data_IF_836132847158
#
_entry.id   IF_836132847158
#
_cell.length_a   1.000
_cell.length_b   1.000
_cell.length_c   1.000
_cell.angle_alpha   90.00
_cell.angle_beta   90.00
_cell.angle_gamma   90.00
#
_symmetry.space_group_name_H-M   'P 1'
#
loop_
_entity.id
_entity.type
_entity.pdbx_description
1 polymer ?
#
# COMPACT_ATOMS: atom_id res chain seq x y z
N UNK A 1 1.10 -2.01 -12.38
CA UNK A 1 1.73 -0.76 -12.16
C UNK A 1 3.72 -0.73 -12.89
N UNK A 2 4.35 -1.76 -12.48
CA UNK A 2 5.81 -1.36 -12.59
C UNK A 2 6.06 -1.38 -13.89
N UNK A 3 5.54 -2.38 -14.70
CA UNK A 3 5.45 -2.19 -16.59
C UNK A 3 4.93 -1.23 -16.84
N UNK A 4 3.92 -0.65 -16.65
CA UNK A 4 3.38 0.75 -17.04
C UNK A 4 4.44 1.55 -16.97
N UNK A 5 5.16 1.94 -15.76
CA UNK A 5 5.86 2.97 -15.36
C UNK A 5 6.94 2.98 -16.44
N UNK A 6 7.12 1.71 -17.04
CA UNK A 6 8.66 1.23 -17.55
C UNK A 6 8.02 1.73 -19.27
N UNK A 7 6.95 1.38 -19.28
CA UNK A 7 6.36 1.89 -20.90
C UNK A 7 6.67 3.88 -20.81
N UNK A 8 5.67 4.45 -19.84
CA UNK A 8 5.68 5.18 -20.27
C UNK A 8 7.21 5.93 -19.76
N UNK A 9 8.02 5.85 -19.38
CA UNK A 9 9.42 6.29 -19.11
C UNK A 9 10.16 6.21 -20.53
N UNK A 10 9.96 4.94 -21.00
CA UNK A 10 10.37 4.74 -22.37
C UNK A 10 9.86 5.49 -23.42
N UNK A 11 8.59 5.72 -23.26
CA UNK A 11 8.16 6.80 -23.97
C UNK A 11 8.70 8.39 -23.85
N UNK A 12 9.03 8.63 -22.78
CA UNK A 12 9.60 9.83 -21.91
C UNK A 12 10.86 10.19 -22.63
N UNK A 13 11.93 8.98 -22.40
CA UNK A 13 12.84 9.06 -22.81
C UNK A 13 13.59 9.33 -24.50
N UNK A 14 12.51 8.73 -25.15
CA UNK A 14 11.93 8.63 -26.26
C UNK A 14 12.16 9.95 -27.21
N UNK A 15 10.94 10.81 -26.54
CA UNK A 15 10.90 12.46 -26.73
C UNK A 15 11.83 13.08 -26.35
N UNK A 16 12.68 12.91 -25.57
CA UNK A 16 14.32 13.77 -25.01
C UNK A 16 13.03 15.14 -23.87
N UNK A 17 12.43 14.96 -23.23
CA UNK A 17 11.72 15.40 -22.57
C UNK A 17 12.24 15.73 -20.83
N UNK A 18 13.41 14.72 -20.58
CA UNK A 18 13.75 15.14 -19.22
C UNK A 18 15.41 15.16 -19.54
N UNK A 19 16.22 16.06 -18.66
CA UNK A 19 16.75 16.00 -17.53
C UNK A 19 17.80 17.24 -17.94
N UNK A 20 17.54 18.86 -16.87
CA UNK A 20 18.82 19.30 -16.75
C UNK A 20 19.28 18.88 -14.85
N UNK A 21 20.97 18.61 -14.70
CA UNK A 21 21.24 18.29 -13.28
C UNK A 21 20.97 19.45 -12.57
N UNK A 22 20.66 18.87 -11.32
CA UNK A 22 20.34 19.59 -10.00
C UNK A 22 21.54 19.30 -9.44
N UNK A 23 21.85 20.75 -8.81
CA UNK A 23 23.15 20.98 -8.07
C UNK A 23 22.27 20.56 -6.25
N UNK A 24 23.05 19.82 -5.52
CA UNK A 24 23.27 19.63 -4.13
C UNK A 24 23.73 20.83 -3.44
N UNK A 25 23.16 21.68 -2.33
CA UNK A 25 23.70 22.09 -1.07
C UNK A 25 23.00 21.82 0.00
N UNK A 26 23.55 21.03 1.06
CA UNK A 26 23.33 20.88 2.32
C UNK A 26 23.13 22.32 3.10
N UNK A 27 22.62 22.36 4.12
CA UNK A 27 23.08 23.02 5.22
C UNK A 27 22.61 22.62 6.82
N UNK A 28 23.43 22.28 7.64
CA UNK A 28 22.69 21.72 9.09
C UNK A 28 22.36 22.55 9.71
N UNK A 29 21.38 22.28 10.43
CA UNK A 29 21.40 21.88 12.31
C UNK A 29 22.30 22.80 12.98
N UNK A 30 21.48 23.32 13.68
CA UNK A 30 22.31 23.77 15.61
C UNK A 30 21.05 23.48 16.48
N UNK A 31 21.39 22.61 17.82
CA UNK A 31 20.72 23.07 18.59
C UNK A 31 21.63 23.37 19.51
N UNK A 32 20.87 23.82 21.05
CA UNK A 32 20.98 23.80 22.16
C UNK A 32 20.13 24.67 23.53
N UNK A 33 20.50 24.65 25.00
CA UNK A 33 19.79 23.25 25.70
C UNK A 33 18.78 24.54 26.98
N UNK A 34 18.42 23.44 27.91
CA UNK A 34 18.37 23.40 29.47
C UNK A 34 17.31 24.00 29.80
N UNK A 35 16.42 23.47 30.44
CA UNK A 35 16.01 24.12 32.02
C UNK A 35 15.47 23.27 32.71
N UNK A 36 16.04 23.49 34.40
CA UNK A 36 15.63 23.03 35.53
C UNK A 36 14.73 22.87 36.17
N UNK A 37 13.91 21.98 36.58
CA UNK A 37 13.44 22.28 38.42
C UNK A 37 11.73 21.55 38.32
N UNK A 38 11.14 21.05 39.07
CA UNK A 38 11.38 20.65 40.69
C UNK A 38 9.81 19.93 40.87
N UNK A 39 10.34 18.68 41.90
CA UNK A 39 9.50 18.40 42.93
C UNK A 39 7.82 19.22 43.29
N UNK A 40 6.93 18.42 43.42
CA UNK A 40 6.29 18.29 44.39
C UNK A 40 5.11 17.33 44.68
N UNK A 41 5.11 16.43 45.48
CA UNK A 41 3.85 15.02 45.49
C UNK A 41 2.56 16.12 46.56
N UNK A 42 1.45 15.68 45.28
CA UNK A 42 0.53 16.01 46.99
C UNK A 42 -0.57 14.53 46.39
N UNK A 43 -0.66 14.24 47.60
CA UNK A 43 -1.67 12.55 47.51
C UNK A 43 -3.39 13.76 47.90
N UNK A 44 -4.43 12.86 47.20
CA UNK A 44 -5.64 13.43 47.24
C UNK A 44 -6.43 11.69 47.22
N UNK A 45 -6.41 11.35 48.12
CA UNK A 45 -7.49 10.09 48.53
C UNK A 45 -9.16 11.20 48.07
N UNK A 46 -9.32 10.06 46.74
CA UNK A 46 -11.07 10.24 46.54
C UNK A 46 -11.46 8.72 46.10
N UNK A 47 -12.42 8.42 46.68
CA UNK A 47 -13.36 6.98 47.07
C UNK A 47 -14.06 7.69 46.00
N UNK A 48 -13.84 6.54 44.81
CA UNK A 48 -14.95 6.17 43.34
C UNK A 48 -15.99 4.91 43.95
N UNK A 49 -17.14 5.51 44.08
CA UNK A 49 -18.38 4.16 43.66
C UNK A 49 -17.99 3.73 42.79
N UNK A 50 -17.73 1.99 42.66
CA UNK A 50 -17.91 1.23 41.76
C UNK A 50 -19.19 0.78 41.41
N UNK A 51 -19.63 2.19 40.69
CA UNK A 51 -21.29 2.33 39.57
C UNK A 51 -21.08 0.84 38.64
N UNK A 52 -21.16 -0.02 38.51
CA UNK A 52 -20.90 -1.35 37.77
C UNK A 52 -22.18 -0.41 36.32
N UNK A 53 -21.82 0.37 35.97
CA UNK A 53 -22.56 1.41 34.72
C UNK A 53 -22.48 -0.38 33.36
N UNK A 54 -23.66 -0.83 33.62
CA UNK A 54 -23.36 -1.42 32.01
C UNK A 54 -23.61 -0.13 30.68
N UNK A 55 -22.38 -0.31 30.40
CA UNK A 55 -22.04 0.81 29.05
C UNK A 55 -23.15 -0.26 28.11
N UNK A 56 -23.32 0.76 27.43
CA UNK A 56 -24.24 -0.28 26.17
C UNK A 56 -22.97 -0.22 25.30
N UNK A 57 -22.49 -1.50 25.01
CA UNK A 57 -21.07 -1.64 24.07
C UNK A 57 -21.95 -2.41 22.65
N UNK A 58 -22.23 -0.68 22.37
CA UNK A 58 -22.20 -0.01 20.98
C UNK A 58 -21.30 -1.11 20.03
N UNK A 59 -22.44 -1.92 19.04
CA UNK A 59 -21.47 -2.68 18.37
C UNK A 59 -20.70 -1.65 17.59
N UNK A 60 -19.14 -2.28 17.09
CA UNK A 60 -18.37 -1.70 16.66
C UNK A 60 -18.50 -1.46 14.87
N UNK A 61 -19.29 -0.09 14.43
CA UNK A 61 -20.24 0.03 13.15
C UNK A 61 -18.64 -0.03 12.11
N UNK A 62 -19.14 -1.43 10.90
CA UNK A 62 -18.27 -0.88 9.81
C UNK A 62 -17.88 0.38 9.52
N UNK A 63 -16.90 0.74 9.27
CA UNK A 63 -16.32 2.23 8.73
C UNK A 63 -15.90 2.18 7.52
N UNK A 64 -16.37 3.04 7.03
CA UNK A 64 -16.43 3.34 4.97
C UNK A 64 -15.34 4.39 4.76
N UNK A 65 -14.59 4.30 4.08
CA UNK A 65 -13.14 5.33 3.67
C UNK A 65 -13.05 5.45 2.25
N UNK A 66 -12.84 6.99 1.71
CA UNK A 66 -12.40 7.29 0.51
C UNK A 66 -11.41 7.81 0.61
N UNK A 67 -9.97 7.51 -0.27
CA UNK A 67 -9.01 7.90 -0.47
C UNK A 67 -8.41 8.30 -2.45
N UNK A 68 -7.76 9.04 -2.35
CA UNK A 68 -7.26 9.63 -3.84
C UNK A 68 -6.33 9.75 -3.83
N UNK A 69 -5.38 9.37 -4.65
CA UNK A 69 -3.96 8.65 -5.07
C UNK A 69 -3.52 9.85 -6.14
N UNK A 70 -2.23 10.51 -6.04
CA UNK A 70 -1.57 10.71 -7.66
C UNK A 70 -0.44 9.98 -7.52
N UNK A 71 -0.13 9.80 -8.53
CA UNK A 71 1.28 9.31 -8.90
C UNK A 71 2.14 9.82 -9.79
N UNK A 72 3.08 10.05 -9.52
CA UNK A 72 4.50 10.80 -10.34
C UNK A 72 5.13 9.75 -10.69
N UNK A 73 6.22 9.94 -12.05
CA UNK A 73 6.92 9.15 -12.55
C UNK A 73 8.11 10.21 -13.17
N UNK A 74 9.53 10.09 -12.55
CA UNK A 74 10.28 11.35 -13.06
C UNK A 74 10.03 13.03 -12.93
N UNK A 75 8.87 12.87 -12.45
CA UNK A 75 7.95 14.67 -12.31
C UNK A 75 6.74 14.65 -12.92
N UNK A 76 6.65 13.60 -13.72
CA UNK A 76 5.86 13.56 -14.90
C UNK A 76 4.51 12.55 -13.70
N UNK A 77 3.22 13.59 -14.13
CA UNK A 77 1.83 12.63 -13.37
C UNK A 77 1.21 11.82 -14.30
N UNK A 78 1.42 10.55 -13.61
CA UNK A 78 1.67 9.36 -14.42
C UNK A 78 0.64 8.48 -14.37
N UNK A 79 -0.31 8.38 -13.12
CA UNK A 79 -1.31 8.04 -12.93
C UNK A 79 -2.47 8.52 -11.78
N UNK A 80 -3.79 8.08 -11.78
CA UNK A 80 -4.53 8.34 -10.49
C UNK A 80 -4.84 7.64 -10.11
N UNK A 81 -5.12 7.27 -8.94
CA UNK A 81 -6.17 6.16 -8.44
C UNK A 81 -7.29 6.71 -7.01
N UNK A 82 -8.39 5.39 -7.05
CA UNK A 82 -9.04 5.95 -6.20
C UNK A 82 -8.99 4.42 -5.27
N UNK A 83 -9.26 4.68 -4.17
CA UNK A 83 -9.30 3.53 -2.62
C UNK A 83 -10.34 3.87 -2.10
N UNK A 84 -11.19 2.61 -2.16
CA UNK A 84 -12.87 2.69 -1.46
C UNK A 84 -12.34 1.41 -0.38
N UNK A 85 -12.32 1.69 0.86
CA UNK A 85 -12.55 0.51 1.90
C UNK A 85 -13.54 0.57 3.00
N UNK A 86 -13.92 -0.22 3.45
CA UNK A 86 -14.96 -0.87 4.28
C UNK A 86 -14.34 -1.67 5.13
N UNK A 87 -14.00 -0.81 6.26
CA UNK A 87 -13.61 -1.85 7.78
C UNK A 87 -14.05 -2.12 9.04
N UNK A 88 -14.83 -3.11 9.17
CA UNK A 88 -15.38 -3.77 10.49
C UNK A 88 -14.66 -4.33 10.83
N UNK A 89 -15.01 -4.89 12.50
CA UNK A 89 -14.74 -6.00 12.98
C UNK A 89 -14.91 -7.50 12.76
N UNK A 90 -15.80 -7.79 12.47
CA UNK A 90 -15.46 -9.01 11.43
C UNK A 90 -15.66 -9.09 9.81
N UNK A 91 -15.29 -7.93 8.76
CA UNK A 91 -15.95 -8.34 7.60
C UNK A 91 -14.67 -6.93 7.08
N UNK A 92 -13.82 -6.87 5.89
CA UNK A 92 -13.48 -5.82 5.21
C UNK A 92 -13.64 -6.12 3.89
N UNK A 93 -13.60 -4.63 2.91
CA UNK A 93 -13.78 -4.68 1.77
C UNK A 93 -12.82 -3.10 1.32
N UNK A 94 -11.76 -3.84 0.37
CA UNK A 94 -11.12 -3.22 -0.19
C UNK A 94 -11.33 -2.90 -2.15
N UNK A 95 -11.46 -1.73 -2.02
CA UNK A 95 -11.63 -1.67 -4.17
C UNK A 95 -10.51 -0.68 -4.47
N UNK A 96 -9.70 -0.63 -5.12
CA UNK A 96 -8.94 0.03 -5.87
C UNK A 96 -9.26 0.36 -7.36
N UNK A 97 -9.33 1.71 -7.88
CA UNK A 97 -9.81 1.96 -9.18
C UNK A 97 -7.89 3.00 -9.67
N UNK A 98 -7.60 2.35 -10.84
CA UNK A 98 -6.31 3.12 -11.29
C UNK A 98 -6.34 3.48 -12.79
N UNK A 99 -5.31 4.43 -12.93
CA UNK A 99 -5.48 4.72 -14.63
C UNK A 99 -4.05 5.66 -14.88
N UNK A 100 -3.88 5.71 -15.98
CA UNK A 100 -2.90 6.51 -16.60
C UNK A 100 -3.78 8.01 -16.45
N UNK A 101 -2.86 9.03 -16.24
CA UNK A 101 -3.89 10.25 -16.34
C UNK A 101 -3.37 11.41 -17.67
N UNK A 102 -4.46 12.16 -18.13
CA UNK A 102 -4.20 13.12 -18.97
C UNK A 102 -4.04 12.58 -20.16
N UNK A 103 -2.56 13.16 -20.91
CA UNK A 103 -2.86 12.72 -22.15
C UNK A 103 -1.67 11.30 -22.10
N UNK A 104 -1.18 10.83 -21.18
CA UNK A 104 -0.93 9.90 -21.41
C UNK A 104 -1.57 8.37 -21.22
N UNK A 105 -2.99 8.80 -20.85
CA UNK A 105 -3.81 7.90 -21.14
C UNK A 105 -4.20 8.14 -22.98
N UNK A 106 -4.01 8.23 -23.60
CA UNK A 106 -4.35 8.46 -24.86
C UNK A 106 -3.22 7.75 -25.33
N UNK A 107 -1.53 7.78 -24.76
CA UNK A 107 -0.32 7.68 -25.23
C UNK A 107 -0.17 6.20 -25.14
N UNK A 108 -0.67 5.61 -23.57
CA UNK A 108 -0.18 4.28 -23.16
C UNK A 108 -1.19 4.37 -21.92
N UNK A 109 -2.37 3.72 -22.36
CA UNK A 109 -3.49 3.66 -21.80
C UNK A 109 -3.74 2.97 -20.90
N UNK A 110 -3.52 2.87 -19.70
CA UNK A 110 -3.94 1.52 -18.46
C UNK A 110 -4.82 2.04 -17.49
N UNK A 111 -5.58 0.83 -17.25
CA UNK A 111 -6.74 1.09 -16.58
C UNK A 111 -6.55 -0.45 -15.45
N UNK A 112 -7.15 -0.18 -14.38
CA UNK A 112 -6.99 -1.46 -13.50
C UNK A 112 -8.04 -1.02 -12.19
N UNK A 113 -8.78 -2.33 -11.95
CA UNK A 113 -9.46 -2.46 -11.05
C UNK A 113 -9.23 -3.53 -9.72
N UNK A 114 -8.61 -3.08 -9.06
CA UNK A 114 -8.64 -4.53 -7.60
C UNK A 114 -9.57 -4.40 -6.49
N UNK A 115 -10.08 -5.78 -6.22
CA UNK A 115 -11.02 -5.68 -5.16
C UNK A 115 -11.11 -6.78 -4.52
N UNK A 116 -11.39 -6.59 -3.21
CA UNK A 116 -11.05 -7.94 -2.27
C UNK A 116 -11.99 -7.06 -1.14
N UNK A 117 -12.71 -8.55 -0.57
CA UNK A 117 -13.28 -8.95 -0.10
C UNK A 117 -12.64 -10.16 0.89
N UNK A 118 -13.10 -9.72 2.55
CA UNK A 118 -12.28 -10.71 3.52
C UNK A 118 -13.09 -10.31 4.90
N UNK A 119 -12.97 -11.16 5.98
CA UNK A 119 -13.17 -11.22 6.86
C UNK A 119 -12.17 -11.16 8.11
N UNK A 120 -12.77 -11.22 9.29
CA UNK A 120 -11.76 -10.71 10.23
C UNK A 120 -11.65 -11.88 12.04
N UNK A 121 -10.43 -12.38 11.74
CA UNK A 121 -10.76 -13.69 12.74
C UNK A 121 -9.56 -13.48 13.80
N UNK A 122 -10.01 -13.62 15.05
CA UNK A 122 -8.65 -13.21 15.68
C UNK A 122 -7.95 -11.70 15.59
N UNK A 123 -8.50 -10.71 14.99
CA UNK A 123 -7.75 -9.98 14.36
C UNK A 123 -6.81 -9.65 13.62
N UNK A 124 -6.79 -11.40 12.79
CA UNK A 124 -6.08 -11.27 11.56
C UNK A 124 -7.30 -11.39 10.50
N UNK A 125 -6.64 -10.70 9.38
CA UNK A 125 -7.25 -10.49 7.90
C UNK A 125 -7.36 -11.50 6.82
N UNK A 126 -8.43 -12.09 6.64
CA UNK A 126 -8.69 -13.21 6.00
C UNK A 126 -9.42 -13.03 4.63
N UNK A 127 -8.81 -13.21 3.41
CA UNK A 127 -9.42 -13.42 2.13
C UNK A 127 -10.46 -13.67 1.92
N UNK A 128 -11.54 -13.39 1.49
CA UNK A 128 -13.02 -14.40 0.36
C UNK A 128 -12.67 -14.37 -0.67
N UNK A 129 -12.56 -13.01 -1.45
CA UNK A 129 -12.52 -12.98 -3.16
C UNK A 129 -11.48 -12.14 -3.23
N UNK A 130 -11.07 -12.01 -4.34
CA UNK A 130 -10.10 -11.15 -4.78
C UNK A 130 -10.63 -11.14 -5.98
N UNK A 131 -10.37 -10.08 -7.21
CA UNK A 131 -10.76 -9.45 -8.44
C UNK A 131 -9.63 -8.78 -8.72
N UNK A 132 -8.61 -8.95 -9.95
CA UNK A 132 -7.93 -8.06 -10.21
C UNK A 132 -7.99 -7.97 -12.12
N UNK A 133 -8.69 -7.01 -12.26
CA UNK A 133 -9.67 -6.86 -13.67
C UNK A 133 -8.48 -5.52 -14.54
N UNK A 134 -7.67 -5.72 -15.48
CA UNK A 134 -6.34 -4.82 -16.15
C UNK A 134 -6.47 -4.86 -17.71
N UNK A 135 -6.26 -3.52 -18.24
CA UNK A 135 -6.38 -3.02 -19.09
C UNK A 135 -5.39 -2.52 -19.73
N UNK A 136 -5.29 -2.71 -21.10
CA UNK A 136 -3.99 -1.90 -21.63
C UNK A 136 -4.32 -2.15 -22.85
N UNK A 137 -3.68 -0.92 -23.87
CA UNK A 137 -4.14 -1.39 -25.67
C UNK A 137 -4.21 -2.82 -26.09
N UNK A 138 -3.34 -3.91 -25.43
CA UNK A 138 -3.56 -5.18 -26.13
C UNK A 138 -3.74 -6.06 -25.37
N UNK A 139 -4.05 -5.85 -24.37
CA UNK A 139 -4.53 -7.12 -23.15
C UNK A 139 -5.63 -6.55 -22.53
N UNK A 140 -6.51 -7.52 -22.36
CA UNK A 140 -7.57 -7.37 -21.44
C UNK A 140 -7.97 -8.73 -20.51
N UNK A 141 -7.20 -8.37 -19.39
CA UNK A 141 -7.01 -9.37 -18.15
C UNK A 141 -7.88 -9.51 -16.86
N UNK A 142 -8.08 -10.87 -16.93
CA UNK A 142 -9.04 -10.05 -15.40
C UNK A 142 -9.19 -11.68 -14.74
N UNK A 143 -8.26 -11.80 -13.64
CA UNK A 143 -7.81 -12.68 -12.79
C UNK A 143 -8.82 -12.31 -11.30
N UNK A 144 -9.77 -13.88 -10.72
CA UNK A 144 -10.50 -13.71 -9.78
C UNK A 144 -9.75 -14.97 -9.05
N UNK A 145 -10.02 -14.78 -7.53
CA UNK A 145 -8.99 -15.92 -6.84
C UNK A 145 -10.70 -16.12 -5.81
N UNK A 146 -10.85 -16.80 -5.07
CA UNK A 146 -11.84 -17.60 -4.03
C UNK A 146 -10.99 -18.11 -3.24
N UNK A 147 -11.09 -17.97 -1.83
CA UNK A 147 -10.37 -18.57 -0.73
C UNK A 147 -11.45 -19.06 0.56
N UNK A 148 -11.25 -20.19 0.94
CA UNK A 148 -12.21 -20.24 1.99
C UNK A 148 -11.88 -19.67 3.41
N UNK A 149 -12.85 -20.19 4.39
CA UNK A 149 -13.19 -19.68 5.71
C UNK A 149 -12.35 -19.27 6.28
N UNK A 150 -10.51 -20.15 6.22
CA UNK A 150 -8.81 -19.80 6.93
C UNK A 150 -8.19 -19.24 5.72
N UNK A 151 -8.69 -18.40 5.06
CA UNK A 151 -8.17 -17.91 4.06
C UNK A 151 -7.17 -18.63 3.04
N UNK A 152 -7.21 -20.31 2.83
CA UNK A 152 -6.56 -20.73 2.10
C UNK A 152 -7.35 -20.61 0.90
N UNK A 153 -6.17 -20.13 -0.45
CA UNK A 153 -6.91 -20.20 -1.82
C UNK A 153 -7.88 -21.50 -2.43
N UNK A 154 -9.10 -21.28 -3.08
CA UNK A 154 -9.78 -22.50 -3.13
C UNK A 154 -9.77 -22.60 -4.96
N UNK A 155 -10.00 -21.71 -5.13
CA UNK A 155 -9.84 -21.30 -6.66
C UNK A 155 -9.49 -20.13 -7.46
N UNK A 156 -9.03 -20.26 -8.56
CA UNK A 156 -8.04 -19.40 -9.16
C UNK A 156 -8.70 -19.47 -10.80
N UNK A 157 -9.04 -18.24 -11.18
CA UNK A 157 -9.55 -18.10 -12.94
C UNK A 157 -8.60 -17.28 -13.32
N UNK A 158 -8.48 -17.42 -14.78
CA UNK A 158 -7.98 -15.96 -15.86
C UNK A 158 -8.19 -16.22 -17.02
N UNK A 159 -8.72 -15.00 -17.45
CA UNK A 159 -9.43 -14.89 -18.56
C UNK A 159 -8.29 -13.47 -19.28
N UNK A 160 -8.07 -14.04 -20.19
CA UNK A 160 -6.99 -12.85 -20.93
C UNK A 160 -8.10 -13.12 -22.31
N UNK A 161 -8.46 -11.37 -22.54
CA UNK A 161 -9.56 -11.22 -24.01
C UNK A 161 -10.08 -11.94 -24.33
N UNK A 162 -11.46 -12.43 -23.04
CA UNK A 162 -12.29 -13.24 -23.46
C UNK A 162 -12.18 -14.51 -23.36
N UNK A 163 -11.07 -14.94 -23.46
CA UNK A 163 -10.31 -16.57 -23.55
C UNK A 163 -10.15 -16.95 -22.28
N UNK A 164 -10.34 -18.12 -21.66
CA UNK A 164 -10.18 -18.45 -20.42
C UNK A 164 -8.11 -18.84 -20.53
N UNK A 165 -7.29 -18.66 -19.87
CA UNK A 165 -5.87 -18.84 -19.91
C UNK A 165 -5.61 -19.22 -18.39
N UNK A 166 -6.82 -19.95 -17.71
CA UNK A 166 -6.39 -20.61 -16.18
C UNK A 166 -5.22 -21.96 -16.58
N UNK A 167 -4.39 -21.38 -15.53
CA UNK A 167 -3.27 -22.79 -15.55
C UNK A 167 -3.95 -24.32 -14.82
N UNK A 168 -4.33 -24.89 -15.45
CA UNK A 168 -4.80 -25.90 -15.02
C UNK A 168 -3.84 -27.21 -13.80
N UNK A 169 -3.07 -26.85 -14.23
CA UNK A 169 -1.76 -27.87 -14.06
C UNK A 169 -0.56 -26.68 -12.91
N UNK A 170 -0.96 -26.20 -12.07
CA UNK A 170 -0.37 -25.10 -11.05
C UNK A 170 0.14 -26.03 -9.84
N UNK A 171 1.40 -26.17 -9.42
CA UNK A 171 1.85 -26.73 -8.05
C UNK A 171 0.99 -26.27 -6.72
N UNK A 172 0.10 -27.13 -6.17
CA UNK A 172 -0.23 -26.41 -4.84
C UNK A 172 0.73 -25.63 -4.03
N UNK A 173 2.07 -25.72 -3.81
CA UNK A 173 2.92 -25.30 -3.27
C UNK A 173 3.35 -23.71 -3.99
N UNK A 174 2.84 -23.62 -4.52
CA UNK A 174 3.26 -22.03 -5.35
C UNK A 174 2.03 -21.03 -4.37
N UNK A 175 0.75 -21.91 -4.32
CA UNK A 175 -0.43 -21.08 -3.78
C UNK A 175 -0.92 -21.15 -2.42
N UNK A 176 -0.29 -22.26 -2.05
CA UNK A 176 -0.94 -22.77 -0.64
C UNK A 176 -0.21 -21.81 0.71
N UNK A 177 -1.05 -21.42 1.40
CA UNK A 177 -1.19 -20.50 2.35
C UNK A 177 -0.40 -18.74 2.05
N UNK A 178 -0.78 -18.63 1.01
CA UNK A 178 -0.94 -17.30 0.35
C UNK A 178 -2.33 -16.18 0.36
N UNK A 179 -1.90 -15.15 -0.08
CA UNK A 179 -3.17 -14.45 0.43
C UNK A 179 -3.27 -12.95 -0.88
N UNK A 180 -4.09 -12.20 -1.54
CA UNK A 180 -3.90 -11.35 -2.27
C UNK A 180 -3.05 -10.09 -1.44
N UNK A 181 -2.67 -9.50 -2.43
CA UNK A 181 -1.95 -8.03 -2.06
C UNK A 181 -2.43 -7.37 -1.66
N UNK A 182 -3.74 -7.13 -1.60
CA UNK A 182 -4.75 -6.17 -0.99
C UNK A 182 -5.01 -6.05 0.10
N UNK A 183 -5.05 -7.79 0.82
CA UNK A 183 -5.14 -8.13 2.63
C UNK A 183 -4.13 -8.12 2.90
N UNK A 184 -2.75 -8.37 2.18
CA UNK A 184 -1.03 -8.68 2.86
C UNK A 184 -1.21 -6.74 3.33
N UNK A 185 -1.26 -5.72 2.75
CA UNK A 185 -1.18 -4.49 2.43
C UNK A 185 -2.14 -3.91 3.59
N UNK A 186 -3.12 -4.57 4.09
CA UNK A 186 -4.27 -3.87 4.76
C UNK A 186 -4.04 -4.32 5.70
N UNK A 187 -3.56 -5.64 5.93
CA UNK A 187 -2.80 -6.33 7.29
C UNK A 187 -1.28 -5.46 7.81
N UNK A 188 -0.92 -4.84 6.88
CA UNK A 188 0.08 -3.85 7.47
C UNK A 188 -0.65 -2.70 7.96
N UNK A 189 -1.15 -2.06 6.88
CA UNK A 189 -2.16 -0.90 7.21
C UNK A 189 -2.13 -0.72 9.13
N UNK A 190 -3.04 -2.34 9.85
CA UNK A 190 -3.45 -2.57 11.16
C UNK A 190 -2.22 -2.52 11.65
N UNK A 191 -1.44 -3.20 11.70
CA UNK A 191 0.10 -3.42 12.13
C UNK A 191 0.59 -2.32 12.81
N UNK A 192 0.87 -1.18 11.69
CA UNK A 192 1.54 -0.08 11.83
C UNK A 192 0.10 0.81 13.24
N UNK A 193 -0.84 0.89 12.56
CA UNK A 193 -1.86 1.55 13.34
C UNK A 193 -1.93 1.31 14.84
N UNK A 194 -1.85 0.19 14.93
CA UNK A 194 -1.47 -0.37 16.48
C UNK A 194 -0.78 -0.49 17.55
N UNK A 195 0.39 0.15 16.26
CA UNK A 195 1.87 0.04 16.45
C UNK A 195 3.06 -0.99 17.03
N UNK A 196 1.96 -1.86 15.98
CA UNK A 196 3.03 -3.17 16.42
C UNK A 196 4.02 -3.05 15.10
N UNK A 197 4.71 -1.77 14.46
CA UNK A 197 5.85 -1.92 13.30
C UNK A 197 5.44 -1.97 12.21
N UNK A 198 6.40 -2.22 11.60
CA UNK A 198 6.85 -2.52 9.85
C UNK A 198 6.81 -4.19 9.36
N UNK A 199 6.95 -4.69 10.60
CA UNK A 199 8.05 -6.02 10.42
C UNK A 199 6.49 -6.92 9.99
N UNK A 200 6.97 -7.16 8.80
CA UNK A 200 5.90 -8.27 8.19
C UNK A 200 6.29 -8.97 6.86
N UNK A 201 6.36 -10.55 6.43
CA UNK A 201 6.60 -11.06 5.44
C UNK A 201 5.39 -11.87 4.46
N UNK A 202 4.19 -11.12 4.67
CA UNK A 202 3.01 -11.90 3.97
C UNK A 202 3.85 -12.37 2.39
N UNK A 203 3.28 -14.05 2.53
CA UNK A 203 3.16 -14.57 1.02
C UNK A 203 1.90 -14.68 0.14
N UNK A 204 2.00 -13.70 -0.92
CA UNK A 204 1.04 -13.16 -1.95
C UNK A 204 1.74 -14.28 -3.30
N UNK A 205 0.37 -14.87 -3.62
CA UNK A 205 0.14 -15.01 -4.90
C UNK A 205 -0.84 -14.07 -6.06
N UNK A 206 0.03 -13.90 -7.11
CA UNK A 206 -0.57 -12.97 -8.49
C UNK A 206 -0.54 -14.07 -9.23
N UNK A 207 -1.01 -14.66 -10.04
CA UNK A 207 -1.81 -15.85 -11.03
C UNK A 207 -1.16 -16.62 -11.37
N UNK A 208 0.36 -16.30 -11.50
CA UNK A 208 1.51 -17.56 -12.23
C UNK A 208 2.41 -17.95 -11.22
N UNK A 209 2.69 -17.06 -10.33
CA UNK A 209 4.05 -16.91 -8.96
C UNK A 209 3.36 -16.61 -7.75
N UNK A 210 4.53 -16.44 -6.72
CA UNK A 210 4.25 -16.43 -5.52
C UNK A 210 5.58 -15.62 -4.82
N UNK A 211 5.24 -14.51 -4.24
CA UNK A 211 6.59 -13.96 -3.36
C UNK A 211 6.07 -13.35 -2.10
N UNK A 212 7.43 -13.19 -1.19
CA UNK A 212 6.90 -12.74 0.17
C UNK A 212 7.38 -11.24 -0.69
N UNK A 213 6.08 -10.07 0.42
CA UNK A 213 6.29 -9.00 0.45
C UNK A 213 6.92 -8.32 1.90
N UNK A 214 8.09 -7.99 2.08
CA UNK A 214 8.90 -8.20 3.25
C UNK A 214 9.06 -6.37 3.45
N UNK A 215 8.44 -6.61 4.28
CA UNK A 215 8.31 -5.08 5.31
C UNK A 215 9.41 -4.89 6.41
N UNK A 216 10.14 -3.89 6.68
CA UNK A 216 11.11 -4.00 7.49
C UNK A 216 11.35 -1.58 7.99
N UNK A 217 11.67 -2.03 8.93
CA UNK A 217 12.18 -0.42 9.61
C UNK A 217 11.36 0.97 9.77
N UNK A 218 10.24 0.39 10.73
CA UNK A 218 9.18 1.30 10.88
C UNK A 218 9.83 2.82 11.64
N UNK A 219 10.34 3.40 10.84
CA UNK A 219 11.13 4.64 11.11
C UNK A 219 9.56 5.62 11.24
N UNK A 220 9.91 6.52 12.57
CA UNK A 220 9.02 7.84 12.52
C UNK A 220 9.50 9.12 12.01
N UNK A 221 8.92 9.82 10.67
CA UNK A 221 9.40 10.55 10.24
C UNK A 221 8.52 11.88 10.21
N UNK A 222 9.02 12.92 10.22
CA UNK A 222 7.84 14.06 10.00
C UNK A 222 8.38 14.73 9.03
N UNK A 223 7.22 14.09 7.65
CA UNK A 223 6.80 15.04 6.33
C UNK A 223 6.42 16.00 6.26
N UNK A 224 7.45 16.56 5.18
CA UNK A 224 7.13 18.39 4.94
C UNK A 224 6.58 17.77 3.74
N UNK A 225 5.34 18.73 3.00
CA UNK A 225 4.80 19.11 1.81
C UNK A 225 5.94 19.68 0.52
N UNK A 226 5.74 18.88 -0.73
CA UNK A 226 6.69 19.77 -1.54
C UNK A 226 5.27 19.44 -2.78
N UNK A 227 5.81 19.57 -3.85
CA UNK A 227 5.43 19.88 -5.16
C UNK A 227 4.99 18.55 -6.24
N UNK A 228 5.06 17.16 -5.14
CA UNK A 228 4.85 15.73 -5.53
C UNK A 228 3.97 15.15 -4.47
N UNK A 229 3.94 16.15 -3.39
CA UNK A 229 3.02 15.41 -2.02
C UNK A 229 3.02 16.47 -1.14
N UNK A 230 1.42 16.61 -1.22
CA UNK A 230 0.96 17.47 -0.27
C UNK A 230 0.69 17.20 1.37
N UNK A 231 0.86 15.86 1.58
CA UNK A 231 0.71 15.99 3.48
C UNK A 231 1.61 16.22 3.78
N UNK A 232 1.64 16.47 5.29
CA UNK A 232 2.23 17.55 6.07
C UNK A 232 2.16 16.14 7.75
N UNK A 233 3.06 16.16 8.07
CA UNK A 233 2.63 15.42 9.90
C UNK A 233 3.69 14.26 9.98
N UNK A 234 3.22 13.64 11.18
CA UNK A 234 3.99 12.79 11.32
C UNK A 234 3.90 11.42 10.63
N UNK A 235 4.74 10.43 10.15
CA UNK A 235 4.35 9.02 9.19
C UNK A 235 5.42 8.37 9.74
N UNK A 236 5.05 6.70 10.11
CA UNK A 236 5.76 5.87 10.04
C UNK A 236 5.96 5.24 8.34
N UNK A 237 7.50 5.15 8.19
CA UNK A 237 7.90 4.67 7.01
C UNK A 237 8.07 3.49 7.07
N UNK A 238 7.83 2.51 6.21
CA UNK A 238 7.65 1.07 6.14
C UNK A 238 8.79 0.61 4.69
N UNK A 239 9.88 0.37 4.81
CA UNK A 239 11.08 -0.33 3.63
C UNK A 239 10.24 -1.32 3.27
N UNK A 240 10.25 -1.72 1.87
CA UNK A 240 9.35 -2.87 1.53
C UNK A 240 10.42 -3.44 -0.01
N UNK A 241 10.51 -4.85 0.20
CA UNK A 241 10.89 -5.57 -1.28
C UNK A 241 10.15 -6.91 -1.16
N UNK A 242 10.12 -7.57 -2.33
CA UNK A 242 9.89 -8.90 -2.60
C UNK A 242 10.90 -9.82 -3.49
N UNK A 243 10.46 -11.12 -2.57
CA UNK A 243 11.59 -11.88 -2.44
C UNK A 243 10.50 -13.23 -3.45
N UNK A 244 10.99 -13.53 -4.40
CA UNK A 244 10.28 -14.66 -5.14
C UNK A 244 10.40 -15.88 -4.06
N UNK A 245 9.53 -16.89 -4.33
CA UNK A 245 8.85 -18.05 -3.86
C UNK A 245 8.48 -19.10 -4.60
N UNK A 246 8.08 -18.86 -5.68
CA UNK A 246 6.95 -19.55 -6.12
C UNK A 246 6.73 -19.30 -7.63
N UNK A 247 6.69 -20.33 -8.70
CA UNK A 247 5.93 -19.98 -9.67
C UNK A 247 7.18 -19.98 -10.71
N UNK A 248 6.54 -18.79 -11.71
CA UNK A 248 7.47 -18.68 -12.78
C UNK A 248 8.01 -16.86 -12.70
N UNK A 249 9.49 -17.25 -12.75
CA UNK A 249 10.22 -15.80 -12.49
C UNK A 249 11.41 -15.80 -13.51
N UNK A 250 11.58 -14.65 -14.32
CA UNK A 250 12.59 -14.30 -15.51
C UNK A 250 13.59 -14.30 -14.79
N UNK A 251 14.46 -15.42 -15.45
CA UNK A 251 15.87 -16.06 -15.06
C UNK A 251 16.80 -14.44 -14.85
N UNK A 252 16.49 -13.82 -15.79
CA UNK A 252 17.17 -12.10 -15.78
C UNK A 252 16.26 -11.39 -15.00
N UNK A 253 16.68 -10.16 -13.59
CA UNK A 253 15.91 -9.10 -13.26
C UNK A 253 15.04 -8.43 -14.23
N UNK A 254 13.87 -8.92 -14.03
CA UNK A 254 13.03 -7.62 -15.35
C UNK A 254 12.23 -6.89 -14.47
N UNK A 255 11.44 -5.91 -14.76
CA UNK A 255 10.02 -4.91 -14.12
C UNK A 255 10.27 -4.52 -12.55
N UNK A 256 10.01 -5.05 -11.67
CA UNK A 256 10.08 -4.58 -10.04
C UNK A 256 11.67 -5.45 -9.77
N UNK A 257 11.87 -6.36 -10.15
CA UNK A 257 12.97 -7.06 -9.74
C UNK A 257 14.54 -6.39 -9.72
N UNK A 258 14.68 -5.51 -11.34
CA UNK A 258 15.25 -4.45 -11.70
C UNK A 258 15.39 -3.38 -11.06
N UNK A 259 14.09 -2.63 -10.28
CA UNK A 259 14.31 -1.51 -9.25
C UNK A 259 14.52 -1.85 -8.41
N UNK A 260 14.47 -3.06 -7.56
CA UNK A 260 14.40 -3.46 -6.15
C UNK A 260 16.10 -3.87 -6.29
N UNK A 261 16.94 -4.55 -7.14
CA UNK A 261 18.13 -4.74 -7.27
C UNK A 261 18.93 -3.33 -7.50
N UNK A 262 18.50 -2.29 -7.98
CA UNK A 262 19.24 -0.96 -8.20
C UNK A 262 19.20 -0.67 -6.79
N UNK A 263 18.03 -0.64 -6.01
CA UNK A 263 17.57 -0.01 -4.67
C UNK A 263 18.26 -0.79 -3.62
N UNK A 264 18.73 -1.80 -4.16
CA UNK A 264 19.54 -2.66 -3.18
C UNK A 264 21.08 -2.09 -3.22
N UNK A 265 21.43 -1.64 -4.11
CA UNK A 265 22.85 -1.52 -4.60
C UNK A 265 22.93 -0.37 -4.16
N UNK A 266 21.81 1.09 -4.50
CA UNK A 266 22.15 2.21 -3.79
C UNK A 266 21.70 2.57 -2.46
N UNK A 267 21.16 1.62 -1.62
CA UNK A 267 20.92 1.97 -0.56
C UNK A 267 19.68 2.89 -0.20
N UNK A 268 18.71 2.64 -1.17
CA UNK A 268 17.65 3.56 -1.31
C UNK A 268 16.45 2.58 -1.27
N UNK A 269 16.04 1.75 -0.71
CA UNK A 269 14.87 0.81 -0.78
C UNK A 269 13.51 1.77 -0.78
N UNK A 270 12.69 1.01 -1.51
CA UNK A 270 11.54 1.58 -1.80
C UNK A 270 10.89 1.77 -0.24
N UNK A 271 10.24 2.71 0.07
CA UNK A 271 9.57 3.22 1.46
C UNK A 271 7.95 3.63 0.84
N UNK A 272 7.15 3.28 1.76
CA UNK A 272 5.89 3.19 2.00
C UNK A 272 5.21 3.91 3.49
N UNK A 273 4.98 5.47 3.27
CA UNK A 273 4.91 5.54 4.69
C UNK A 273 3.01 5.75 4.89
N UNK A 274 2.95 5.86 6.12
CA UNK A 274 1.50 5.67 6.90
C UNK A 274 1.30 6.59 7.63
N UNK A 275 0.10 7.26 8.00
CA UNK A 275 0.10 8.20 8.93
C UNK A 275 -1.67 8.08 9.27
N UNK A 276 -1.44 8.37 10.99
CA UNK A 276 -3.19 8.57 11.33
C UNK A 276 -3.28 9.50 10.84
N UNK A 277 -4.66 9.51 9.86
CA UNK A 277 -5.52 10.19 9.02
C UNK A 277 -6.79 10.80 10.07
N UNK A 278 -7.66 9.92 10.90
CA UNK A 278 -8.07 10.19 11.41
C UNK A 278 -8.31 11.66 12.53
N UNK A 279 -9.31 12.34 13.17
CA UNK A 279 -9.18 13.69 13.47
C UNK A 279 -10.11 13.07 14.94
N UNK A 280 -10.42 12.45 15.05
CA UNK A 280 -11.01 11.22 16.01
C UNK A 280 -10.15 10.69 17.33
N UNK A 281 -10.76 10.17 18.28
CA UNK A 281 -9.96 9.15 19.17
C UNK A 281 -9.46 7.69 18.85
N UNK A 282 -10.56 7.61 17.40
CA UNK A 282 -9.94 6.27 16.99
C UNK A 282 -8.73 6.35 15.71
N UNK A 283 -7.85 6.14 15.97
CA UNK A 283 -6.96 6.15 14.95
C UNK A 283 -7.25 5.44 14.05
N UNK A 284 -6.90 6.17 12.20
CA UNK A 284 -7.23 5.93 11.11
C UNK A 284 -6.24 6.08 10.01
N UNK A 285 -5.60 4.72 10.26
CA UNK A 285 -4.34 5.07 9.40
C UNK A 285 -4.26 4.64 7.40
N UNK A 286 -3.54 5.18 7.17
CA UNK A 286 -3.77 5.37 5.34
C UNK A 286 -2.01 5.22 4.79
N UNK A 287 -1.88 4.81 3.80
CA UNK A 287 -0.42 5.35 2.99
C UNK A 287 -0.95 6.71 2.45
N UNK A 288 0.18 7.64 3.22
CA UNK A 288 0.35 9.12 2.58
C UNK A 288 1.66 9.68 1.68
N UNK A 289 2.44 8.59 1.20
CA UNK A 289 3.10 8.65 0.44
C UNK A 289 4.12 7.63 0.26
N UNK A 290 4.64 6.94 -0.86
CA UNK A 290 5.27 5.86 -1.15
C UNK A 290 6.30 6.83 -2.52
N UNK A 291 7.63 5.79 -2.05
CA UNK A 291 8.93 6.94 -2.88
C UNK A 291 9.62 5.38 -2.81
N UNK A 292 10.36 5.53 -4.43
CA UNK A 292 11.25 4.26 -5.12
C UNK A 292 12.11 5.15 -6.06
N UNK A 293 13.09 5.16 -5.40
CA UNK A 293 14.27 5.68 -6.17
C UNK A 293 14.43 5.01 -7.76
N UNK A 294 14.73 5.35 -8.71
CA UNK A 294 15.04 4.19 -9.82
C UNK A 294 16.18 5.52 -10.71
N UNK A 295 16.83 4.71 -11.77
CA UNK A 295 17.87 5.44 -12.62
C UNK A 295 17.18 6.46 -13.84
N UNK A 296 15.40 6.07 -13.42
CA UNK A 296 14.63 6.62 -14.23
C UNK A 296 14.15 8.08 -14.24
N UNK A 297 14.60 8.22 -12.60
CA UNK A 297 13.94 9.00 -11.68
C UNK A 297 13.05 8.45 -10.00
N UNK A 298 12.54 9.36 -9.77
CA UNK A 298 11.80 8.59 -8.23
C UNK A 298 9.91 8.83 -8.75
N UNK A 299 10.03 7.37 -8.21
CA UNK A 299 8.30 7.46 -8.34
C UNK A 299 7.62 7.65 -6.97
N UNK A 300 7.01 8.91 -6.80
CA UNK A 300 6.33 8.98 -5.80
C UNK A 300 4.57 8.90 -6.20
N UNK A 301 4.15 7.81 -4.80
CA UNK A 301 2.88 7.70 -5.00
C UNK A 301 2.38 8.45 -3.83
N UNK A 302 1.52 9.55 -3.76
CA UNK A 302 0.72 10.39 -2.60
C UNK A 302 -0.53 10.69 -2.42
N UNK A 303 -0.97 10.63 -1.17
CA UNK A 303 -2.70 10.96 -1.03
C UNK A 303 -2.76 12.28 -1.19
N UNK A 304 -3.87 12.10 -1.86
CA UNK A 304 -4.57 13.87 -1.99
C UNK A 304 -5.78 14.27 -1.84
N UNK A 305 -6.59 12.93 -1.08
CA UNK A 305 -8.07 13.18 -0.65
C UNK A 305 -8.42 12.37 0.53
N UNK A 306 -8.90 12.26 1.29
CA UNK A 306 -8.87 11.10 2.33
C UNK A 306 -10.47 12.07 3.04
N UNK A 307 -11.50 10.71 2.96
CA UNK A 307 -13.10 10.89 3.40
C UNK A 307 -13.32 9.64 4.20
N UNK A 308 -14.20 10.44 5.64
CA UNK A 308 -15.14 8.98 5.96
C UNK A 308 -16.04 9.21 5.25
N UNK A 309 -16.95 8.03 4.81
CA UNK A 309 -18.09 7.99 4.72
C UNK A 309 -18.97 7.34 5.68
N UNK A 310 -20.55 8.25 5.65
CA UNK A 310 -21.13 7.26 6.71
C UNK A 310 -21.51 6.02 6.48
N UNK A 311 -21.93 5.42 6.91
CA UNK A 311 -22.50 3.69 6.77
C UNK A 311 -23.37 4.11 6.33
N UNK A 312 -23.75 2.89 5.27
CA UNK A 312 -25.12 2.94 5.20
C UNK A 312 -25.93 2.07 5.73
#
# INVERSE_FOLDING_TARGET
MVQMINRVAKVLKKSRLLFPRKRESSLSQQQDPRFRGGSKRVALRSMFLICLACLPVSPALAENYAAKYDVYAGGIHALQARFDYQAGPKEYAVSIASETYGILSKIVPWHATLNTKGQVLKGKKLPISHKADTTTRKKHEINTYSYDKNGALVSFNQVVNGKDETLTDLDPAIYKDTMDVLTAIFSLIDQVGVGKGCEAEPLVFDSERSYRLIFKNGKKEILVPNKYSSFSGEAIGCAFEVKPEGGKWHKKPRGWMKIQNQAKKSGQMPIIYFANLSKTEKPVYAPVRTVIKTDLGTFIAHLTSFEEKPVK
#
